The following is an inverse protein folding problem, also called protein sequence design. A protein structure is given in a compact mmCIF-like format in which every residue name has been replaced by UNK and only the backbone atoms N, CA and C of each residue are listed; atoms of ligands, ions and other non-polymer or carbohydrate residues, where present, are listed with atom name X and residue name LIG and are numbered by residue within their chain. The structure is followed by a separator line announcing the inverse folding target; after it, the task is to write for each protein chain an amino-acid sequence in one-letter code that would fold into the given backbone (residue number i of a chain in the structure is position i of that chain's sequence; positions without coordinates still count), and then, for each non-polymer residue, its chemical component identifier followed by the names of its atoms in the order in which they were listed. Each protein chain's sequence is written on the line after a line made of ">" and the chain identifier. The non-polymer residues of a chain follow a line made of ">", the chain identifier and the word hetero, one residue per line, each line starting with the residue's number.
data_IF_463809516577
#
_entry.id   IF_463809516577
#
_cell.length_a   1.000
_cell.length_b   1.000
_cell.length_c   1.000
_cell.angle_alpha   90.00
_cell.angle_beta   90.00
_cell.angle_gamma   90.00
#
_symmetry.space_group_name_H-M   'P 1'
#
loop_
_entity.id
_entity.type
_entity.pdbx_description
1 polymer ?
#
# COMPACT_ATOMS: atom_id res chain seq x y z
N UNK A 1 25.22 46.11 -6.60
CA UNK A 1 25.13 44.86 -6.10
C UNK A 1 23.52 44.50 -6.08
N UNK A 2 23.38 43.35 -6.95
CA UNK A 2 21.84 42.72 -6.71
C UNK A 2 21.35 41.95 -5.64
N UNK A 3 20.67 42.11 -4.92
CA UNK A 3 19.73 41.63 -3.92
C UNK A 3 19.16 39.64 -4.12
N UNK A 4 20.12 39.01 -3.43
CA UNK A 4 19.71 37.20 -4.02
C UNK A 4 17.93 37.05 -3.55
N UNK A 5 17.78 36.64 -4.89
CA UNK A 5 16.60 35.84 -4.73
C UNK A 5 16.69 34.57 -4.41
N UNK A 6 16.31 34.49 -2.99
CA UNK A 6 16.18 32.88 -2.57
C UNK A 6 15.11 32.38 -3.13
N UNK A 7 15.36 31.30 -4.09
CA UNK A 7 14.60 30.62 -4.24
C UNK A 7 13.79 30.00 -3.79
N UNK A 8 12.58 29.60 -3.35
CA UNK A 8 11.81 28.98 -2.43
C UNK A 8 12.24 27.29 -3.43
N UNK A 9 13.32 26.48 -2.50
CA UNK A 9 13.61 25.22 -2.68
C UNK A 9 12.10 24.55 -2.00
N UNK A 10 11.60 24.07 -3.66
CA UNK A 10 10.71 23.30 -3.79
C UNK A 10 11.43 22.28 -3.34
N UNK A 11 11.05 21.72 -1.44
CA UNK A 11 11.43 20.36 -1.08
C UNK A 11 10.78 19.37 -1.97
N UNK A 12 11.31 18.61 -2.84
CA UNK A 12 11.17 17.11 -3.49
C UNK A 12 10.74 16.56 -2.46
N UNK A 13 9.34 16.37 -2.49
CA UNK A 13 8.41 15.67 -1.25
C UNK A 13 9.19 13.87 -1.50
N UNK A 14 9.95 13.53 -0.78
CA UNK A 14 10.31 12.15 -0.82
C UNK A 14 9.12 10.84 -0.12
N UNK A 15 8.71 10.30 -0.78
CA UNK A 15 8.21 9.21 -0.50
C UNK A 15 8.32 8.85 1.11
N UNK A 16 7.09 8.80 1.94
CA UNK A 16 7.52 8.90 3.57
C UNK A 16 6.80 7.97 4.42
N UNK A 17 6.82 7.38 5.52
CA UNK A 17 5.82 6.87 6.52
C UNK A 17 6.46 7.52 7.48
N UNK A 18 5.16 8.28 8.05
CA UNK A 18 5.39 8.84 9.52
C UNK A 18 4.63 8.06 10.62
N UNK A 19 5.08 7.51 11.66
CA UNK A 19 4.35 7.24 12.99
C UNK A 19 3.86 8.26 13.84
N UNK A 20 2.56 8.21 14.45
CA UNK A 20 2.41 9.09 15.87
C UNK A 20 1.45 7.85 16.69
N UNK A 21 1.41 8.46 17.85
CA UNK A 21 0.65 7.73 18.88
C UNK A 21 -0.02 9.00 20.04
N UNK A 22 -1.16 8.11 20.25
CA UNK A 22 -1.82 9.64 21.19
C UNK A 22 -1.86 8.37 22.26
N UNK A 23 -0.64 8.81 23.35
CA UNK A 23 0.13 7.96 24.10
C UNK A 23 -1.56 7.96 25.52
N UNK A 24 -1.62 9.18 25.36
CA UNK A 24 -2.83 8.75 27.11
C UNK A 24 -4.12 8.14 26.38
N UNK A 25 -4.15 7.90 25.27
CA UNK A 25 -5.08 6.72 24.95
C UNK A 25 -4.88 5.48 23.98
N UNK A 26 -3.84 4.84 24.54
CA UNK A 26 -3.33 3.83 23.69
C UNK A 26 -3.54 3.67 22.04
N UNK A 27 -3.46 4.97 21.24
CA UNK A 27 -3.55 4.55 20.21
C UNK A 27 -2.67 5.00 19.52
N UNK A 28 -1.88 4.34 18.21
CA UNK A 28 -1.46 4.41 17.21
C UNK A 28 -2.24 4.89 16.04
N UNK A 29 -1.25 5.72 15.55
CA UNK A 29 -1.91 5.97 13.89
C UNK A 29 0.09 6.03 12.83
N UNK A 30 -0.71 6.19 11.34
CA UNK A 30 0.68 5.88 10.43
C UNK A 30 -0.20 6.39 9.72
N UNK A 31 0.68 8.15 8.91
CA UNK A 31 0.49 8.46 7.89
C UNK A 31 1.15 7.93 6.99
N UNK A 32 0.62 8.20 5.65
CA UNK A 32 1.82 7.62 4.48
C UNK A 32 1.56 8.60 3.62
N UNK A 33 2.78 9.20 2.81
CA UNK A 33 2.49 9.98 1.41
C UNK A 33 3.51 8.94 0.49
N UNK A 34 3.04 8.81 -1.43
CA UNK A 34 3.81 7.47 -2.02
C UNK A 34 3.78 8.62 -3.60
N UNK A 35 4.34 9.70 -3.71
CA UNK A 35 4.77 10.82 -4.64
C UNK A 35 5.54 9.79 -5.70
N UNK A 36 6.82 9.49 -5.66
CA UNK A 36 8.09 9.32 -6.46
C UNK A 36 7.90 7.58 -6.86
N UNK A 37 7.50 6.71 -5.91
CA UNK A 37 6.57 5.31 -6.13
C UNK A 37 5.56 5.10 -6.66
N UNK A 38 4.68 6.32 -6.59
CA UNK A 38 3.51 5.96 -7.61
C UNK A 38 4.02 6.57 -8.97
N UNK A 39 4.50 7.60 -9.17
CA UNK A 39 4.71 8.21 -10.57
C UNK A 39 5.84 6.90 -11.20
N UNK A 40 6.86 6.32 -10.82
CA UNK A 40 7.81 5.61 -11.15
C UNK A 40 6.63 4.16 -11.54
N UNK A 41 5.68 3.84 -10.71
CA UNK A 41 4.87 2.71 -11.00
C UNK A 41 3.38 2.87 -11.88
N UNK A 42 3.33 4.23 -12.44
CA UNK A 42 2.17 4.58 -13.30
C UNK A 42 3.45 5.02 -14.67
N UNK A 43 4.38 5.10 -14.99
CA UNK A 43 4.82 5.16 -16.17
C UNK A 43 5.37 3.39 -16.50
N UNK A 44 5.52 2.43 -15.56
CA UNK A 44 5.77 1.34 -15.63
C UNK A 44 4.54 0.43 -16.50
N UNK A 45 3.60 0.84 -16.08
CA UNK A 45 2.04 0.29 -16.11
C UNK A 45 1.42 1.11 -16.67
N UNK A 46 0.97 1.84 -17.86
CA UNK A 46 -0.03 2.08 -17.94
C UNK A 46 -1.83 1.83 -17.94
N UNK A 47 -2.07 1.23 -16.30
CA UNK A 47 -3.24 0.87 -16.06
C UNK A 47 -4.58 2.26 -16.31
N UNK A 48 -5.54 1.48 -16.87
CA UNK A 48 -6.55 2.15 -16.62
C UNK A 48 -6.83 2.80 -15.13
N UNK A 49 -7.62 4.06 -14.61
CA UNK A 49 -7.87 4.49 -14.28
C UNK A 49 -8.34 3.72 -12.66
N UNK A 50 -9.47 2.95 -12.72
CA UNK A 50 -9.87 1.77 -11.73
C UNK A 50 -9.25 1.48 -11.07
N UNK A 51 -8.58 0.58 -11.76
CA UNK A 51 -6.79 -0.65 -12.05
C UNK A 51 -6.09 0.58 -11.16
N UNK A 52 -5.73 1.73 -11.64
CA UNK A 52 -4.33 2.29 -10.70
C UNK A 52 -4.82 3.06 -9.74
N UNK A 53 -6.44 3.37 -9.28
CA UNK A 53 -6.31 3.63 -7.82
C UNK A 53 -6.90 2.20 -7.04
N UNK A 54 -7.09 0.88 -7.62
CA UNK A 54 -7.21 0.16 -6.55
C UNK A 54 -5.17 -0.48 -6.02
N UNK A 55 -4.70 -0.23 -7.27
CA UNK A 55 -3.30 -0.22 -6.71
C UNK A 55 -2.76 0.77 -5.55
N UNK A 56 -2.98 1.79 -6.19
CA UNK A 56 -2.70 3.25 -5.30
C UNK A 56 -3.28 2.90 -3.59
N UNK A 57 -4.43 2.32 -3.65
CA UNK A 57 -4.92 1.96 -1.83
C UNK A 57 -4.17 0.46 -1.66
N UNK A 58 -3.84 -0.21 -2.53
CA UNK A 58 -3.12 -1.46 -2.07
C UNK A 58 -1.80 -0.68 -1.67
N UNK A 59 -0.90 0.20 -2.06
CA UNK A 59 0.11 0.00 -1.56
C UNK A 59 0.11 1.40 -0.91
N UNK A 60 -0.56 2.31 -0.79
CA UNK A 60 -1.13 2.78 0.49
C UNK A 60 -1.15 2.12 2.00
N UNK A 61 -2.12 1.14 1.76
CA UNK A 61 -2.69 -0.16 2.78
C UNK A 61 -1.34 -0.52 3.20
N UNK A 62 -0.66 -1.03 2.33
CA UNK A 62 0.39 -2.13 2.66
C UNK A 62 1.86 -1.13 3.16
N UNK A 63 1.85 0.26 3.07
CA UNK A 63 2.56 1.11 3.59
C UNK A 63 2.17 1.96 4.77
N UNK A 64 1.30 1.94 5.15
CA UNK A 64 0.63 1.99 6.53
C UNK A 64 0.41 1.14 7.11
N UNK A 65 0.31 -0.14 6.84
CA UNK A 65 0.46 -1.21 7.92
C UNK A 65 1.99 -1.70 8.26
N UNK A 66 2.46 -1.89 7.06
CA UNK A 66 4.06 -1.96 7.48
C UNK A 66 5.03 -1.24 8.59
N UNK A 67 4.25 -0.09 8.65
CA UNK A 67 4.63 1.28 9.38
C UNK A 67 4.12 0.82 11.14
N UNK A 68 2.73 -0.23 11.51
CA UNK A 68 2.92 -1.10 12.38
C UNK A 68 3.60 -1.89 12.97
N UNK A 69 4.54 -2.55 12.27
CA UNK A 69 5.46 -3.88 12.52
C UNK A 69 5.84 -3.36 13.88
N UNK A 70 6.61 -4.50 14.79
CA UNK A 70 7.23 -4.48 15.97
C UNK A 70 9.14 -4.46 14.74
N UNK A 71 9.39 -5.27 13.79
CA UNK A 71 10.03 -5.77 13.28
C UNK A 71 10.53 -5.54 11.76
N UNK A 72 11.33 -5.56 11.53
CA UNK A 72 11.63 -5.46 10.08
C UNK A 72 10.88 -6.84 9.23
N UNK A 73 10.39 -7.20 8.10
CA UNK A 73 9.84 -7.98 7.46
C UNK A 73 9.30 -7.57 5.88
N UNK A 74 8.41 -9.04 5.32
CA UNK A 74 8.35 -8.71 4.38
C UNK A 74 6.42 -8.52 4.74
N UNK A 75 6.00 -7.46 4.25
CA UNK A 75 4.19 -7.33 4.57
C UNK A 75 3.41 -7.81 3.08
N UNK A 76 3.04 -8.58 2.64
CA UNK A 76 2.07 -8.66 1.61
C UNK A 76 0.62 -8.60 1.64
N UNK A 77 0.05 -7.85 0.87
CA UNK A 77 -1.40 -7.51 0.98
C UNK A 77 -1.71 -7.95 -0.46
N UNK A 78 -2.66 -8.81 -0.84
CA UNK A 78 -3.10 -9.27 -1.73
C UNK A 78 -4.98 -9.44 -1.86
N UNK A 79 -5.04 -8.40 -2.50
CA UNK A 79 -6.98 -9.14 -3.00
C UNK A 79 -7.01 -9.55 -4.24
N UNK A 80 -7.58 -10.65 -4.43
CA UNK A 80 -8.16 -11.71 -5.60
C UNK A 80 -9.62 -12.32 -5.86
N UNK A 81 -9.84 -11.96 -6.54
CA UNK A 81 -11.51 -12.28 -6.87
C UNK A 81 -11.91 -12.90 -8.46
N UNK A 82 -13.03 -13.12 -8.89
CA UNK A 82 -13.82 -13.31 -9.68
C UNK A 82 -14.14 -12.44 -10.89
N UNK A 83 -13.97 -11.08 -10.56
CA UNK A 83 -13.99 -10.18 -11.56
C UNK A 83 -13.19 -9.72 -12.50
N UNK A 84 -13.24 -8.52 -12.87
CA UNK A 84 -12.55 -8.44 -14.54
C UNK A 84 -11.28 -7.85 -14.10
N UNK A 85 -10.45 -7.77 -12.79
CA UNK A 85 -9.80 -7.90 -12.00
C UNK A 85 -9.58 -8.90 -11.63
N UNK A 86 -8.14 -10.02 -11.83
CA UNK A 86 -8.15 -10.93 -11.50
C UNK A 86 -7.61 -10.49 -9.81
N UNK A 87 -6.41 -9.77 -9.36
CA UNK A 87 -6.11 -9.60 -7.96
C UNK A 87 -5.10 -8.41 -8.53
N UNK A 88 -5.34 -7.15 -7.55
CA UNK A 88 -4.25 -6.84 -6.96
C UNK A 88 -3.03 -7.30 -5.86
N UNK A 89 -1.75 -6.85 -5.47
CA UNK A 89 -0.87 -7.28 -4.87
C UNK A 89 0.22 -5.41 -4.71
N UNK A 90 0.18 -6.04 -3.30
CA UNK A 90 1.45 -5.16 -2.89
C UNK A 90 2.19 -5.48 -1.84
N UNK A 91 3.71 -5.28 -1.90
CA UNK A 91 4.48 -5.43 -1.07
C UNK A 91 4.95 -4.88 -0.71
N UNK A 92 5.72 -4.75 0.97
CA UNK A 92 6.43 -3.87 1.25
C UNK A 92 7.61 -5.12 2.09
N UNK A 93 8.67 -4.77 2.07
CA UNK A 93 9.91 -4.81 2.17
C UNK A 93 10.48 -3.93 3.42
N UNK A 94 11.31 -4.47 5.13
CA UNK A 94 12.13 -4.23 5.71
C UNK A 94 11.33 -2.60 5.86
N UNK A 95 9.93 -2.43 5.80
CA UNK A 95 8.99 -1.10 6.05
C UNK A 95 9.40 0.02 5.38
N UNK A 96 10.28 -0.30 4.08
CA UNK A 96 10.73 0.67 3.31
C UNK A 96 10.47 0.33 1.78
N UNK A 97 11.21 -0.78 1.52
CA UNK A 97 11.14 -1.01 -0.16
C UNK A 97 9.71 -1.66 -0.29
N UNK A 98 9.14 -1.10 -1.32
CA UNK A 98 7.25 -0.74 -2.05
C UNK A 98 7.37 -1.35 -3.70
N UNK A 99 6.44 -2.60 -3.62
CA UNK A 99 6.38 -2.95 -4.99
C UNK A 99 4.57 -3.19 -4.97
N UNK A 100 4.29 -3.21 -6.15
CA UNK A 100 2.99 -3.65 -6.13
C UNK A 100 2.67 -4.05 -7.87
N UNK A 101 1.03 -4.53 -8.14
CA UNK A 101 0.77 -4.90 -9.29
C UNK A 101 -0.56 -5.39 -9.18
N UNK A 102 -1.49 -5.04 -10.87
CA UNK A 102 -2.88 -5.43 -10.65
C UNK A 102 -2.52 -6.51 -11.93
N UNK A 103 -3.17 -7.12 -11.92
CA UNK A 103 -3.43 -8.73 -13.16
C UNK A 103 -4.82 -8.68 -13.29
N UNK A 104 -4.81 -8.58 -14.28
CA UNK A 104 -6.33 -8.47 -15.39
C UNK A 104 -6.84 -10.00 -15.25
N UNK A 105 -7.89 -10.40 -15.33
CA UNK A 105 -8.69 -11.91 -15.53
C UNK A 105 -8.54 -12.31 -17.69
N UNK A 106 -8.79 -11.38 -18.11
CA UNK A 106 -8.49 -11.14 -19.72
C UNK A 106 -7.91 -9.71 -19.89
N UNK A 107 -6.75 -9.94 -20.68
CA UNK A 107 -6.12 -8.27 -20.94
C UNK A 107 -6.49 -7.47 -22.30
N UNK A 108 -7.85 -7.65 -22.61
CA UNK A 108 -8.65 -6.59 -23.20
C UNK A 108 -9.75 -6.31 -21.99
N UNK A 109 -9.83 -6.83 -21.50
CA UNK A 109 -11.18 -6.60 -20.05
C UNK A 109 -11.18 -4.86 -20.35
N UNK A 110 -12.37 -4.30 -20.71
CA UNK A 110 -12.85 -2.89 -20.46
C UNK A 110 -13.07 -2.76 -18.82
N UNK A 111 -12.59 -1.80 -18.20
CA UNK A 111 -12.80 -1.75 -16.80
C UNK A 111 -14.01 -0.31 -17.28
N UNK A 112 -15.10 -0.64 -16.54
CA UNK A 112 -16.18 0.59 -16.67
C UNK A 112 -15.75 1.70 -15.40
N UNK A 113 -15.98 2.98 -15.78
CA UNK A 113 -16.01 3.44 -14.43
C UNK A 113 -16.70 3.43 -13.66
N UNK A 114 -16.04 2.94 -12.22
CA UNK A 114 -16.81 2.11 -11.23
C UNK A 114 -16.38 3.07 -9.96
N UNK A 115 -17.21 3.87 -9.13
CA UNK A 115 -16.65 4.77 -7.84
C UNK A 115 -16.19 3.88 -7.15
N UNK A 116 -16.63 2.65 -6.47
CA UNK A 116 -15.49 1.69 -6.20
C UNK A 116 -14.92 0.66 -6.72
N UNK A 117 -13.56 1.15 -6.65
CA UNK A 117 -12.09 0.56 -7.08
C UNK A 117 -12.07 -1.47 -6.99
N UNK A 118 -12.82 -1.34 -5.70
CA UNK A 118 -12.69 -3.05 -4.92
C UNK A 118 -13.72 -3.97 -5.64
N UNK A 119 -15.00 -3.59 -6.30
CA UNK A 119 -15.88 -4.07 -6.92
C UNK A 119 -15.40 -4.53 -8.30
N UNK A 120 -14.19 -4.25 -9.00
CA UNK A 120 -13.90 -4.92 -10.32
C UNK A 120 -13.22 -6.35 -9.73
N UNK A 121 -12.74 -6.86 -8.66
CA UNK A 121 -12.64 -7.67 -8.37
C UNK A 121 -13.58 -8.68 -8.01
N UNK A 122 -14.46 -8.15 -8.05
CA UNK A 122 -15.92 -9.02 -7.78
C UNK A 122 -16.17 -9.96 -6.43
N UNK A 123 -16.28 -11.10 -6.57
CA UNK A 123 -16.24 -11.72 -5.16
C UNK A 123 -14.82 -12.56 -4.72
N UNK A 124 -14.42 -11.99 -3.42
CA UNK A 124 -12.97 -12.76 -3.54
C UNK A 124 -13.09 -12.54 -1.59
N UNK A 125 -11.21 -12.50 -1.70
CA UNK A 125 -10.33 -12.80 -0.44
C UNK A 125 -9.66 -11.59 -0.71
N UNK A 126 -9.38 -10.61 0.23
CA UNK A 126 -8.17 -10.02 0.85
C UNK A 126 -7.06 -11.46 1.80
N UNK A 127 -6.11 -11.19 1.66
CA UNK A 127 -5.26 -11.97 2.41
C UNK A 127 -3.39 -10.77 2.72
N UNK A 128 -3.46 -10.71 3.88
CA UNK A 128 -2.16 -10.69 4.49
C UNK A 128 -1.70 -11.34 4.96
N UNK A 129 -0.14 -11.08 4.25
CA UNK A 129 1.18 -12.41 4.73
C UNK A 129 2.24 -11.38 5.30
N UNK A 130 2.44 -11.79 6.64
CA UNK A 130 3.54 -11.09 7.49
C UNK A 130 4.72 -12.02 7.25
N UNK A 131 5.86 -11.71 6.50
CA UNK A 131 6.92 -12.84 6.97
C UNK A 131 8.00 -12.58 7.21
N UNK A 132 8.36 -12.99 9.00
CA UNK A 132 9.19 -12.21 9.40
C UNK A 132 10.98 -12.29 9.20
N UNK A 133 11.90 -11.92 9.21
CA UNK A 133 13.09 -12.53 8.83
C UNK A 133 13.83 -13.66 9.32
N UNK A 134 12.99 -13.93 10.49
CA UNK A 134 13.25 -15.05 11.66
C UNK A 134 11.63 -16.25 11.67
N UNK A 135 11.51 -16.95 11.41
CA UNK A 135 10.20 -18.10 12.00
C UNK A 135 9.59 -18.05 10.70
N UNK A 136 8.01 -18.64 10.91
CA UNK A 136 7.17 -18.64 10.07
C UNK A 136 6.70 -17.48 9.42
N UNK A 137 6.10 -17.75 8.42
CA UNK A 137 4.92 -16.88 7.88
C UNK A 137 3.72 -16.71 8.63
N UNK A 138 2.94 -15.20 8.69
CA UNK A 138 1.69 -15.13 9.11
C UNK A 138 0.90 -15.00 8.43
N UNK A 139 -0.49 -15.66 8.26
CA UNK A 139 -1.17 -15.18 7.04
C UNK A 139 -2.70 -15.28 7.57
N UNK A 140 -3.10 -13.91 7.30
CA UNK A 140 -4.47 -13.95 7.65
C UNK A 140 -5.61 -13.72 6.43
N UNK A 141 -6.32 -14.21 6.22
CA UNK A 141 -7.77 -14.31 4.88
C UNK A 141 -9.07 -14.36 5.64
N UNK A 142 -9.39 -13.00 4.98
CA UNK A 142 -10.98 -12.88 4.99
C UNK A 142 -11.59 -12.19 3.93
N UNK A 143 -13.13 -12.46 3.42
CA UNK A 143 -13.57 -11.76 2.15
C UNK A 143 -13.76 -10.31 1.80
N UNK A 144 -13.21 -10.13 0.77
CA UNK A 144 -13.58 -8.94 0.29
C UNK A 144 -15.09 -8.43 0.54
N UNK A 145 -14.98 -7.27 0.65
CA UNK A 145 -16.41 -6.62 0.74
C UNK A 145 -16.32 -4.85 1.00
N UNK A 146 -17.25 -3.97 0.96
CA UNK A 146 -17.41 -2.47 0.71
C UNK A 146 -16.92 -2.43 -0.18
N UNK A 147 -16.90 -0.75 -0.73
CA UNK A 147 -16.63 0.12 -2.02
C UNK A 147 -14.63 0.16 -2.05
N UNK A 148 -14.17 -0.15 -0.82
CA UNK A 148 -12.57 0.35 -1.01
C UNK A 148 -12.07 -0.79 0.02
N UNK A 149 -10.46 -0.88 -0.27
CA UNK A 149 -9.64 -1.32 0.01
C UNK A 149 -9.69 -1.73 1.28
N UNK A 150 -9.62 -0.31 2.21
CA UNK A 150 -9.68 -0.45 3.29
C UNK A 150 -10.54 -0.56 4.09
N UNK A 151 -12.15 -1.09 3.90
CA UNK A 151 -13.26 -1.45 4.39
C UNK A 151 -12.91 -3.44 4.37
N UNK A 152 -12.07 -3.72 3.50
CA UNK A 152 -11.61 -5.30 3.63
C UNK A 152 -10.39 -5.54 4.35
N UNK A 153 -9.73 -4.13 4.56
CA UNK A 153 -8.42 -4.10 5.50
C UNK A 153 -8.95 -3.65 7.14
N UNK A 154 -9.99 -3.10 7.05
CA UNK A 154 -10.34 -2.47 8.45
C UNK A 154 -11.24 -4.38 9.44
N UNK A 155 -12.14 -4.83 8.23
CA UNK A 155 -13.27 -6.13 8.71
C UNK A 155 -11.95 -6.93 9.24
N UNK A 156 -10.67 -7.24 8.04
CA UNK A 156 -9.63 -8.23 8.53
C UNK A 156 -8.92 -7.64 9.78
N UNK A 157 -8.82 -6.71 10.32
CA UNK A 157 -8.25 -6.31 12.01
C UNK A 157 -9.79 -6.28 12.80
N UNK A 158 -10.85 -6.50 12.45
CA UNK A 158 -11.78 -6.58 13.09
C UNK A 158 -12.05 -8.05 13.39
N UNK A 159 -11.84 -9.01 12.79
CA UNK A 159 -12.82 -10.36 12.49
C UNK A 159 -10.95 -11.00 13.19
N UNK A 160 -9.89 -10.92 12.57
CA UNK A 160 -8.76 -11.63 12.82
C UNK A 160 -7.91 -11.45 13.98
N UNK A 161 -7.94 -10.05 14.06
CA UNK A 161 -6.64 -9.20 14.85
C UNK A 161 -7.69 -8.82 16.27
N UNK A 162 -8.61 -8.56 16.14
CA UNK A 162 -9.86 -7.81 17.22
C UNK A 162 -9.19 -6.23 17.56
N UNK A 163 -8.30 -5.68 16.79
CA UNK A 163 -8.18 -4.93 16.87
C UNK A 163 -8.69 -3.50 16.13
N UNK A 164 -9.68 -2.85 16.98
CA UNK A 164 -10.31 -1.50 16.13
C UNK A 164 -9.09 -0.87 15.43
N UNK A 165 -9.42 -0.84 14.10
CA UNK A 165 -8.58 -0.03 12.79
C UNK A 165 -9.25 0.96 12.19
N UNK A 166 -9.04 1.86 11.22
CA UNK A 166 -9.42 2.90 10.35
C UNK A 166 -8.30 2.92 9.64
N UNK A 167 -8.90 3.18 8.30
CA UNK A 167 -7.94 3.78 7.02
C UNK A 167 -8.82 4.79 6.18
N UNK A 168 -8.14 5.88 6.04
CA UNK A 168 -8.24 6.86 5.15
C UNK A 168 -7.21 6.62 4.17
N UNK A 169 -7.61 6.30 2.83
CA UNK A 169 -6.69 6.00 1.60
C UNK A 169 -7.17 6.80 0.62
N UNK A 170 -6.36 7.44 0.27
CA UNK A 170 -6.43 8.63 -0.98
C UNK A 170 -5.68 8.23 -2.64
N UNK A 171 -6.20 8.50 -3.74
CA UNK A 171 -5.18 8.22 -4.73
C UNK A 171 -5.81 9.33 -5.85
N UNK A 172 -6.67 9.98 -5.52
CA UNK A 172 -6.72 11.53 -6.02
C UNK A 172 -6.04 12.40 -6.82
N UNK A 173 -4.75 12.33 -5.82
CA UNK A 173 -3.59 13.64 -6.16
C UNK A 173 -2.32 12.57 -5.57
N UNK A 174 -2.18 11.81 -6.13
CA UNK A 174 -1.11 10.83 -6.01
C UNK A 174 -1.71 9.58 -4.96
N UNK A 175 -0.75 9.16 -4.24
CA UNK A 175 -1.14 8.02 -3.28
C UNK A 175 -0.53 8.25 -1.90
N UNK A 176 -1.78 8.64 -0.95
CA UNK A 176 -1.66 8.70 0.45
C UNK A 176 -2.58 8.22 1.49
N UNK A 177 -2.59 7.94 2.38
CA UNK A 177 -3.04 7.39 3.69
C UNK A 177 -2.84 8.01 5.08
N UNK A 178 -3.80 7.62 5.86
CA UNK A 178 -4.05 7.94 7.20
C UNK A 178 -4.44 6.60 7.52
N UNK A 179 -3.93 6.02 9.19
CA UNK A 179 -4.32 4.43 9.68
C UNK A 179 -4.44 5.06 11.36
N UNK A 180 -5.63 4.79 11.96
CA UNK A 180 -5.70 4.75 13.18
C UNK A 180 -5.69 3.31 14.09
N UNK A 181 -5.30 3.24 14.81
CA UNK A 181 -5.23 1.41 15.37
C UNK A 181 -5.45 1.54 16.66
N UNK A 182 -6.24 1.25 17.94
CA UNK A 182 -6.24 0.25 19.11
C UNK A 182 -5.01 -0.27 19.39
N UNK A 183 -4.27 0.19 20.56
CA UNK A 183 -3.48 -0.48 21.02
C UNK A 183 -3.97 -1.97 21.90
N UNK A 184 -3.58 -2.99 22.40
CA UNK A 184 -3.89 -3.88 23.09
C UNK A 184 -3.85 -3.51 24.45
N UNK A 185 -4.80 -3.70 25.17
CA UNK A 185 -4.66 -3.21 26.74
C UNK A 185 -4.39 -1.27 26.95
N UNK A 186 -4.86 -0.41 25.81
CA UNK A 186 -4.72 0.19 25.63
C UNK A 186 -6.18 1.07 26.60
N UNK A 187 -5.98 2.48 27.29
CA UNK A 187 -7.16 2.74 28.09
C UNK A 187 -8.12 3.61 27.44
N UNK A 188 -8.41 3.33 26.21
CA UNK A 188 -8.86 4.67 25.71
C UNK A 188 -10.49 4.04 25.61
N UNK A 189 -10.74 3.04 26.18
CA UNK A 189 -12.04 2.86 26.01
C UNK A 189 -12.72 2.88 24.31
N UNK A 190 -14.01 2.41 24.12
CA UNK A 190 -14.95 2.33 22.78
C UNK A 190 -14.61 3.63 22.12
N UNK A 191 -15.27 4.63 23.49
CA UNK A 191 -15.45 6.05 23.05
C UNK A 191 -14.22 7.05 22.51
N UNK A 192 -13.12 6.49 23.43
CA UNK A 192 -11.58 7.46 22.73
C UNK A 192 -11.35 7.14 21.66
N UNK A 193 -11.70 5.76 20.65
CA UNK A 193 -11.34 6.14 19.65
C UNK A 193 -12.49 6.06 18.64
N UNK A 194 -13.14 5.92 18.62
CA UNK A 194 -14.80 6.63 18.31
C UNK A 194 -14.44 8.11 17.74
N UNK A 195 -14.27 8.73 18.50
CA UNK A 195 -13.79 10.17 18.53
C UNK A 195 -12.58 10.21 17.93
N UNK A 196 -11.90 9.89 17.95
CA UNK A 196 -10.41 9.91 17.14
C UNK A 196 -10.99 10.20 15.86
N UNK A 197 -11.50 8.51 15.63
CA UNK A 197 -12.17 7.82 13.87
C UNK A 197 -12.84 9.27 13.28
N UNK A 198 -13.97 9.37 14.36
CA UNK A 198 -14.98 10.61 13.58
C UNK A 198 -14.02 11.78 13.63
N UNK A 199 -13.14 12.49 13.99
CA UNK A 199 -12.34 13.09 13.83
C UNK A 199 -11.51 13.29 12.18
N UNK A 200 -11.20 12.14 12.05
CA UNK A 200 -9.98 11.86 11.40
C UNK A 200 -10.87 11.81 9.84
N UNK A 201 -12.06 11.29 9.83
CA UNK A 201 -13.19 11.01 8.76
C UNK A 201 -13.03 12.25 8.26
N UNK A 202 -13.05 13.41 8.95
CA UNK A 202 -13.02 14.59 8.15
C UNK A 202 -12.14 15.29 7.38
N UNK A 203 -10.78 14.60 7.35
CA UNK A 203 -9.80 14.70 6.16
C UNK A 203 -10.19 14.28 4.51
N UNK A 204 -9.32 15.17 4.30
CA UNK A 204 -9.93 15.25 2.44
C UNK A 204 -8.76 15.18 1.98
N UNK A 205 -9.11 14.75 0.29
CA UNK A 205 -8.02 13.94 -0.30
C UNK A 205 -6.62 15.09 -0.63
N UNK A 206 -7.78 16.42 -1.00
CA UNK A 206 -6.34 17.26 -0.87
C UNK A 206 -5.86 18.00 0.29
N UNK A 207 -6.13 17.49 1.60
CA UNK A 207 -5.91 17.74 2.72
C UNK A 207 -4.39 16.54 2.67
N UNK A 208 -4.85 15.38 2.22
CA UNK A 208 -3.57 14.24 2.98
C UNK A 208 -2.52 14.18 1.81
N UNK A 209 -2.51 14.74 0.75
CA UNK A 209 -1.84 15.33 -0.50
C UNK A 209 -1.09 16.16 -0.29
N UNK A 210 -1.54 17.67 0.28
CA UNK A 210 -0.81 18.96 0.43
C UNK A 210 -0.17 19.36 1.48
N UNK A 211 -0.44 18.41 3.17
CA UNK A 211 -0.69 19.06 4.35
C UNK A 211 0.83 18.07 4.73
N UNK A 212 2.04 18.38 4.91
CA UNK A 212 2.71 17.30 5.97
C UNK A 212 2.24 16.79 7.26
N UNK A 213 2.61 15.49 7.81
CA UNK A 213 1.78 14.90 8.56
C UNK A 213 1.71 15.64 10.04
N UNK A 214 2.71 16.55 10.33
CA UNK A 214 2.72 17.39 11.64
C UNK A 214 1.55 18.48 10.92
N UNK A 215 1.29 19.35 10.36
CA UNK A 215 0.28 20.02 9.77
C UNK A 215 -1.47 19.21 9.86
N UNK A 216 -1.19 17.95 9.37
CA UNK A 216 -1.95 17.86 9.13
C UNK A 216 -2.93 16.73 10.58
N UNK A 217 -2.13 16.40 11.12
CA UNK A 217 -2.72 15.74 12.26
C UNK A 217 -2.89 16.71 13.35
N UNK A 218 -2.58 17.89 13.88
CA UNK A 218 -2.97 19.72 14.31
C UNK A 218 -3.82 20.05 13.97
N UNK A 219 -4.08 19.50 12.57
CA UNK A 219 -5.89 20.32 12.44
C UNK A 219 -6.63 19.33 12.78
N UNK A 220 -6.20 17.73 12.24
CA UNK A 220 -7.29 16.83 12.96
C UNK A 220 -7.76 16.40 13.97
N UNK A 221 -6.91 16.71 14.65
CA UNK A 221 -6.68 16.71 16.41
C UNK A 221 -5.94 17.72 17.33
N UNK A 222 -6.75 18.50 17.45
CA UNK A 222 -5.86 20.25 17.84
C UNK A 222 -6.00 20.37 19.64
N UNK A 223 -6.56 19.62 20.04
CA UNK A 223 -6.60 19.09 21.31
C UNK A 223 -5.78 17.72 22.28
N UNK A 224 -5.51 17.16 21.21
CA UNK A 224 -4.65 15.60 21.39
C UNK A 224 -3.40 16.06 21.68
N UNK A 225 -2.76 15.31 22.71
CA UNK A 225 -1.24 15.24 22.78
C UNK A 225 -0.44 14.17 21.53
N UNK A 226 -0.08 14.69 20.96
CA UNK A 226 -0.14 13.66 19.86
C UNK A 226 1.86 13.41 19.51
N UNK A 227 2.43 12.38 19.94
CA UNK A 227 3.64 12.43 20.09
C UNK A 227 4.40 11.92 18.12
N UNK A 228 4.49 12.76 17.28
CA UNK A 228 4.94 12.15 16.10
C UNK A 228 6.35 11.67 15.96
N UNK A 229 6.70 10.60 15.65
CA UNK A 229 8.07 10.13 15.14
C UNK A 229 8.68 10.42 14.13
N UNK A 230 9.94 10.67 14.02
CA UNK A 230 10.70 10.69 12.65
C UNK A 230 9.91 10.15 11.35
N UNK A 231 10.17 10.59 10.41
CA UNK A 231 9.39 9.89 8.87
C UNK A 231 10.39 9.11 8.99
N UNK A 232 9.90 7.52 7.97
CA UNK A 232 10.95 7.00 7.66
C UNK A 232 10.62 6.96 5.94
N UNK A 233 11.92 7.09 5.39
CA UNK A 233 11.81 6.95 3.91
C UNK A 233 11.15 5.77 3.46
N UNK A 234 10.45 5.46 2.28
CA UNK A 234 9.32 4.98 0.89
C UNK A 234 10.31 4.68 -0.33
N UNK A 235 10.28 3.81 -0.90
CA UNK A 235 10.82 4.02 -1.99
C UNK A 235 10.38 2.60 -2.82
N UNK A 236 10.17 2.85 -3.90
CA UNK A 236 9.71 1.49 -5.30
C UNK A 236 11.14 1.15 -5.40
N UNK A 237 11.14 -0.49 -4.88
CA UNK A 237 12.01 -1.19 -5.12
C UNK A 237 11.89 -2.95 -5.83
N UNK A 238 12.13 -3.67 -7.13
CA UNK A 238 12.04 -4.14 -7.62
C UNK A 238 13.08 -5.74 -7.05
N UNK A 239 12.90 -6.69 -6.59
CA UNK A 239 13.47 -7.81 -5.64
C UNK A 239 14.05 -8.93 -7.29
N UNK A 240 13.85 -8.34 -8.56
CA UNK A 240 13.76 -9.43 -9.73
C UNK A 240 15.32 -8.89 -10.04
N UNK A 241 16.14 -10.18 -10.32
CA UNK A 241 17.18 -10.22 -10.28
C UNK A 241 17.45 -11.23 -11.66
N UNK A 242 18.76 -11.08 -12.61
CA UNK A 242 19.30 -12.16 -13.61
C UNK A 242 19.52 -13.45 -13.23
N UNK A 243 20.30 -13.72 -12.04
CA UNK A 243 20.26 -15.00 -10.94
C UNK A 243 18.68 -15.86 -10.94
N UNK A 244 17.96 -14.96 -9.98
CA UNK A 244 17.02 -15.56 -9.68
C UNK A 244 16.04 -15.82 -11.20
N UNK A 245 15.61 -15.30 -12.37
CA UNK A 245 15.24 -15.78 -13.44
C UNK A 245 16.30 -16.98 -14.42
N UNK A 246 17.50 -17.20 -14.42
CA UNK A 246 18.08 -18.06 -14.34
C UNK A 246 17.86 -19.38 -13.82
N UNK A 247 17.22 -19.47 -12.57
CA UNK A 247 16.73 -20.19 -11.25
C UNK A 247 15.38 -20.86 -12.08
N UNK A 248 14.63 -19.97 -12.40
CA UNK A 248 13.17 -20.25 -12.59
C UNK A 248 13.83 -21.20 -14.20
N UNK A 249 14.35 -20.47 -15.05
CA UNK A 249 14.50 -21.05 -16.37
C UNK A 249 15.27 -22.50 -16.06
N UNK A 250 16.11 -22.90 -15.18
CA UNK A 250 16.59 -23.93 -14.92
C UNK A 250 16.20 -25.21 -14.29
N UNK A 251 14.69 -24.72 -13.91
CA UNK A 251 13.55 -25.24 -13.35
C UNK A 251 12.30 -25.96 -14.05
N UNK A 252 12.42 -25.15 -15.26
CA UNK A 252 11.70 -25.66 -16.39
C UNK A 252 12.20 -27.01 -17.16
N UNK A 253 11.48 -27.88 -17.56
CA UNK A 253 11.65 -28.66 -18.70
C UNK A 253 12.38 -28.19 -19.65
N UNK A 254 13.48 -28.96 -20.33
CA UNK A 254 14.17 -28.92 -21.44
C UNK A 254 13.59 -28.72 -22.71
N UNK A 255 12.81 -29.84 -22.71
CA UNK A 255 11.38 -29.68 -24.02
C UNK A 255 11.16 -28.33 -23.99
N UNK A 256 10.42 -27.64 -23.55
CA UNK A 256 9.82 -26.58 -23.29
C UNK A 256 10.74 -25.82 -23.60
N UNK A 257 11.97 -25.40 -23.07
CA UNK A 257 13.11 -24.10 -23.63
C UNK A 257 13.18 -24.50 -24.77
N UNK A 258 13.47 -25.77 -25.43
CA UNK A 258 13.71 -26.16 -26.97
C UNK A 258 12.50 -25.49 -28.08
N UNK A 259 11.56 -25.80 -27.77
CA UNK A 259 10.09 -25.51 -27.96
C UNK A 259 10.31 -23.67 -28.30
N UNK A 260 10.52 -22.91 -27.20
CA UNK A 260 10.61 -21.74 -27.28
C UNK A 260 11.54 -21.19 -27.99
N UNK A 261 12.69 -21.53 -27.81
CA UNK A 261 13.79 -21.62 -28.44
C UNK A 261 13.73 -21.15 -30.46
N UNK A 262 12.80 -22.50 -30.23
CA UNK A 262 12.38 -22.61 -32.26
C UNK A 262 11.31 -22.25 -32.53
N UNK A 263 10.66 -21.94 -31.61
CA UNK A 263 9.33 -20.52 -32.12
C UNK A 263 9.66 -19.23 -32.50
N UNK A 264 10.33 -18.59 -31.01
CA UNK A 264 10.65 -17.24 -30.87
C UNK A 264 12.45 -16.61 -30.89
N UNK A 265 13.20 -18.04 -31.16
CA UNK A 265 14.21 -17.62 -31.69
C UNK A 265 15.02 -17.54 -30.17
N UNK A 266 14.61 -16.82 -28.91
CA UNK A 266 15.46 -16.38 -28.21
C UNK A 266 14.24 -16.57 -26.42
N UNK A 267 15.16 -16.60 -25.26
CA UNK A 267 13.72 -16.73 -24.44
C UNK A 267 13.97 -15.08 -23.34
N UNK A 268 13.00 -14.46 -24.07
CA UNK A 268 12.80 -13.47 -23.06
C UNK A 268 11.56 -13.70 -21.83
N UNK A 269 11.88 -13.11 -21.22
CA UNK A 269 11.08 -12.81 -19.56
C UNK A 269 11.71 -11.51 -19.11
N UNK A 270 10.45 -10.93 -18.77
CA UNK A 270 9.89 -9.72 -18.01
C UNK A 270 9.67 -9.68 -16.96
N UNK A 271 9.93 -9.04 -16.24
CA UNK A 271 9.54 -8.65 -14.33
C UNK A 271 7.93 -8.40 -14.37
N UNK A 272 7.43 -9.04 -14.23
CA UNK A 272 6.07 -7.99 -14.40
C UNK A 272 5.98 -7.02 -13.55
N UNK A 273 6.40 -6.96 -12.32
CA UNK A 273 6.66 -5.48 -11.29
C UNK A 273 7.15 -4.51 -11.83
N UNK A 274 8.19 -4.45 -12.39
CA UNK A 274 9.07 -2.94 -12.86
C UNK A 274 9.62 -3.42 -14.94
N UNK A 275 8.84 -4.12 -14.97
CA UNK A 275 9.18 -4.29 -16.80
C UNK A 275 10.97 -5.01 -17.53
N UNK A 276 11.67 -4.63 -16.15
CA UNK A 276 13.34 -5.26 -16.50
C UNK A 276 12.77 -6.38 -17.55
N UNK A 277 13.95 -6.39 -18.11
CA UNK A 277 14.22 -7.92 -19.62
C UNK A 277 15.42 -8.48 -19.00
#
# INVERSE_FOLDING_TARGET
>A
LPKDRIGKNSMVQNDIGQRFHFEALGIRGEYVRLDQTWAALCALHPYPSAAAALLGEALAAAALLSGTLKYPGTLTLQAAGDGALRAVMAEVRETRALRGIVRFRDDDAALPPIAAPLNHLGEGLLTLTLRPPKGEPHQGIVRLGGDHLADAVERYFEQSEQLPTRLWLSTTHGVQGLLLQALPGGDCGSEGFERLAIMASTVKDQELAELDAQTLLKRLFPEDDIRLHPPRPLAFECTCSRERTQETLAAMAPDTLEEILREDGEILMTCQFCQAR
#
